data_IF_103739325531
#
_entry.id   IF_103739325531
#
_cell.length_a   1.000
_cell.length_b   1.000
_cell.length_c   1.000
_cell.angle_alpha   90.00
_cell.angle_beta   90.00
_cell.angle_gamma   90.00
#
_symmetry.space_group_name_H-M   'P 1'
#
loop_
_entity.id
_entity.type
_entity.pdbx_description
1 polymer ?
#
# COMPACT_ATOMS: atom_id res chain seq x y z
N UNK A 1 -6.57 -39.74 -56.55
CA UNK A 1 -7.77 -39.66 -56.29
C UNK A 1 -8.54 -40.81 -57.05
N UNK A 2 -9.58 -41.49 -56.16
CA UNK A 2 -10.46 -42.48 -56.73
C UNK A 2 -11.46 -42.28 -55.65
N UNK A 3 -12.62 -42.71 -56.06
CA UNK A 3 -14.06 -42.91 -55.59
C UNK A 3 -14.46 -43.86 -55.11
N UNK A 4 -16.02 -43.95 -54.51
CA UNK A 4 -16.97 -44.92 -54.86
C UNK A 4 -16.51 -46.54 -53.93
N UNK A 5 -17.34 -47.32 -53.46
CA UNK A 5 -18.67 -46.83 -52.72
C UNK A 5 -19.30 -48.17 -51.65
N UNK A 6 -20.31 -48.07 -51.36
CA UNK A 6 -21.09 -49.51 -50.65
C UNK A 6 -22.34 -48.98 -50.65
N UNK A 7 -23.17 -50.55 -51.12
CA UNK A 7 -24.60 -50.22 -51.18
C UNK A 7 -25.11 -51.87 -50.36
N UNK A 8 -26.40 -52.10 -50.16
CA UNK A 8 -27.38 -51.48 -51.14
C UNK A 8 -28.66 -51.23 -49.56
N UNK A 9 -30.10 -50.87 -50.21
CA UNK A 9 -31.13 -51.05 -49.36
C UNK A 9 -31.35 -52.27 -48.48
N UNK A 10 -32.88 -53.01 -47.84
CA UNK A 10 -34.25 -52.57 -48.62
C UNK A 10 -35.10 -52.31 -46.96
N UNK A 11 -36.00 -51.25 -47.37
CA UNK A 11 -36.97 -51.26 -46.20
C UNK A 11 -38.07 -52.85 -45.70
N UNK A 12 -38.72 -52.08 -44.55
CA UNK A 12 -39.58 -52.92 -44.46
C UNK A 12 -40.92 -52.12 -43.79
N UNK A 13 -42.71 -52.08 -43.74
CA UNK A 13 -43.29 -51.39 -43.16
C UNK A 13 -44.13 -52.16 -41.88
N UNK A 14 -44.31 -51.85 -41.04
CA UNK A 14 -45.94 -51.12 -40.89
C UNK A 14 -46.46 -50.59 -39.71
N UNK A 15 -47.63 -49.90 -39.30
CA UNK A 15 -48.07 -49.17 -38.50
C UNK A 15 -48.97 -50.18 -37.91
N UNK A 16 -49.42 -49.63 -36.62
CA UNK A 16 -50.57 -49.79 -35.23
C UNK A 16 -50.83 -48.75 -34.17
N UNK A 17 -51.82 -48.08 -34.36
CA UNK A 17 -52.73 -47.11 -33.88
C UNK A 17 -53.75 -47.86 -32.82
N UNK A 18 -53.44 -47.29 -31.72
CA UNK A 18 -55.05 -47.33 -30.85
C UNK A 18 -54.71 -46.02 -29.61
N UNK A 19 -55.52 -44.85 -29.73
CA UNK A 19 -55.36 -44.54 -28.23
C UNK A 19 -56.80 -44.75 -27.75
N UNK A 20 -57.37 -45.01 -26.20
CA UNK A 20 -57.94 -43.26 -25.71
C UNK A 20 -57.94 -42.85 -24.78
N UNK A 21 -58.53 -41.95 -24.71
CA UNK A 21 -59.07 -41.39 -23.59
C UNK A 21 -58.31 -40.30 -22.62
N UNK A 22 -58.98 -39.03 -22.52
CA UNK A 22 -58.57 -37.77 -21.89
C UNK A 22 -59.13 -37.88 -20.36
N UNK A 23 -57.96 -37.63 -19.64
CA UNK A 23 -58.29 -37.50 -17.90
C UNK A 23 -57.99 -36.39 -17.60
N UNK A 24 -58.25 -35.24 -17.27
CA UNK A 24 -57.73 -33.96 -16.52
C UNK A 24 -56.38 -33.89 -16.05
N UNK A 25 -55.76 -32.26 -16.81
CA UNK A 25 -54.46 -32.30 -16.04
C UNK A 25 -55.11 -30.55 -16.12
N UNK A 26 -55.19 -30.34 -14.47
CA UNK A 26 -55.05 -29.29 -13.88
C UNK A 26 -53.64 -28.31 -13.90
N UNK A 27 -53.48 -27.34 -13.95
CA UNK A 27 -51.98 -26.78 -14.12
C UNK A 27 -51.58 -26.36 -12.46
N UNK A 28 -50.66 -27.68 -12.33
CA UNK A 28 -49.71 -27.22 -11.12
C UNK A 28 -48.57 -26.20 -11.64
N UNK A 29 -48.56 -24.91 -11.20
CA UNK A 29 -47.19 -24.49 -11.37
C UNK A 29 -46.22 -24.52 -10.47
N UNK A 30 -45.29 -25.21 -11.33
CA UNK A 30 -43.92 -25.68 -10.27
C UNK A 30 -43.17 -24.74 -10.33
N UNK A 31 -43.48 -23.80 -9.32
CA UNK A 31 -42.70 -22.74 -9.12
C UNK A 31 -41.19 -22.73 -9.21
N UNK A 32 -40.47 -22.62 -9.94
CA UNK A 32 -39.21 -22.25 -10.61
C UNK A 32 -38.27 -21.12 -9.91
N UNK A 33 -38.57 -20.76 -8.53
CA UNK A 33 -36.95 -20.25 -8.02
C UNK A 33 -36.52 -20.61 -6.88
N UNK A 34 -35.59 -21.77 -7.37
CA UNK A 34 -34.57 -21.76 -6.43
C UNK A 34 -33.48 -21.27 -7.21
N UNK A 35 -32.91 -20.17 -6.81
CA UNK A 35 -31.62 -19.60 -7.86
C UNK A 35 -30.58 -19.87 -6.48
N UNK A 36 -29.91 -21.23 -7.86
CA UNK A 36 -28.55 -21.80 -7.06
C UNK A 36 -27.26 -20.82 -7.67
N UNK A 37 -27.31 -19.69 -6.53
CA UNK A 37 -25.65 -18.93 -6.86
C UNK A 37 -25.02 -19.20 -5.68
N UNK A 38 -24.48 -20.30 -5.44
CA UNK A 38 -23.75 -20.43 -3.50
C UNK A 38 -22.35 -19.57 -4.52
N UNK A 39 -21.61 -19.45 -5.64
CA UNK A 39 -20.53 -18.71 -5.89
C UNK A 39 -20.65 -17.11 -5.69
N UNK A 40 -21.17 -16.59 -5.74
CA UNK A 40 -21.65 -14.99 -5.57
C UNK A 40 -21.44 -14.74 -3.76
N UNK A 41 -21.79 -15.70 -2.86
CA UNK A 41 -22.05 -15.16 -1.63
C UNK A 41 -20.68 -15.32 -0.98
N UNK A 42 -19.95 -16.31 -1.47
CA UNK A 42 -18.10 -16.96 -1.88
C UNK A 42 -17.61 -15.59 -1.34
N UNK A 43 -17.41 -14.80 -2.50
CA UNK A 43 -16.81 -13.54 -2.79
C UNK A 43 -16.79 -12.90 -1.27
N UNK A 44 -18.19 -12.53 -1.43
CA UNK A 44 -18.46 -11.28 -0.50
C UNK A 44 -18.31 -12.31 0.87
N UNK A 45 -18.22 -12.99 1.44
CA UNK A 45 -17.80 -13.38 2.60
C UNK A 45 -16.49 -13.45 2.50
N UNK A 46 -15.74 -13.58 1.89
CA UNK A 46 -14.29 -13.70 1.89
C UNK A 46 -13.84 -11.82 2.18
N UNK A 47 -14.44 -11.03 1.53
CA UNK A 47 -14.78 -9.44 1.56
C UNK A 47 -15.05 -8.88 2.87
N UNK A 48 -16.28 -10.13 3.86
CA UNK A 48 -16.46 -9.16 4.95
C UNK A 48 -15.40 -10.33 5.87
N UNK A 49 -14.47 -10.95 5.53
CA UNK A 49 -13.58 -11.53 6.52
C UNK A 49 -12.14 -11.59 6.57
N UNK A 50 -11.80 -10.42 6.01
CA UNK A 50 -10.17 -9.87 6.08
C UNK A 50 -10.39 -9.00 7.10
N UNK A 51 -9.65 -10.05 8.38
CA UNK A 51 -9.13 -8.86 9.09
C UNK A 51 -8.47 -7.30 8.90
N UNK A 52 -9.04 -6.53 9.04
CA UNK A 52 -8.71 -5.37 8.63
C UNK A 52 -7.27 -5.31 8.71
N UNK A 53 -6.13 -4.41 7.65
CA UNK A 53 -5.13 -4.31 7.64
C UNK A 53 -4.65 -3.50 9.15
N UNK A 54 -3.49 -4.01 9.79
CA UNK A 54 -3.05 -3.69 11.07
C UNK A 54 -1.53 -3.78 10.83
N UNK A 55 -0.65 -2.93 11.43
CA UNK A 55 0.70 -3.59 11.93
C UNK A 55 0.94 -4.12 13.18
N UNK A 56 2.09 -5.41 12.76
CA UNK A 56 2.47 -5.95 13.53
C UNK A 56 3.67 -5.33 14.44
N UNK A 57 3.77 -4.33 15.48
CA UNK A 57 4.76 -3.82 16.03
C UNK A 57 5.98 -4.46 16.18
N UNK A 58 7.01 -4.23 15.59
CA UNK A 58 8.76 -5.03 15.91
C UNK A 58 9.08 -4.63 17.45
N UNK A 59 9.20 -5.70 18.56
CA UNK A 59 9.79 -4.99 19.30
C UNK A 59 11.52 -4.29 19.49
N UNK A 60 11.49 -3.26 18.44
CA UNK A 60 12.87 -2.77 18.38
C UNK A 60 13.02 -1.17 18.80
N UNK A 61 14.28 -0.87 19.01
CA UNK A 61 14.17 0.57 18.94
C UNK A 61 14.92 0.76 18.27
N UNK A 62 15.10 2.35 17.93
CA UNK A 62 16.36 2.76 16.95
C UNK A 62 17.80 2.85 17.50
N UNK A 63 18.26 2.97 17.10
CA UNK A 63 19.63 3.45 17.67
C UNK A 63 19.93 5.03 17.56
N UNK A 64 20.89 5.79 18.35
CA UNK A 64 20.96 6.78 18.19
C UNK A 64 20.21 7.90 18.57
N UNK A 65 19.93 9.32 18.44
CA UNK A 65 19.08 10.59 18.28
C UNK A 65 18.36 10.88 17.19
N UNK A 66 17.10 10.77 17.56
CA UNK A 66 15.95 10.83 16.35
C UNK A 66 15.26 12.41 17.39
N UNK A 67 15.11 13.03 16.08
CA UNK A 67 14.16 14.21 16.24
C UNK A 67 12.88 14.57 15.92
N UNK A 68 11.90 14.44 16.18
CA UNK A 68 10.61 15.92 15.46
C UNK A 68 10.25 17.19 15.95
N UNK A 69 10.98 18.11 14.92
CA UNK A 69 11.01 18.75 15.44
C UNK A 69 9.97 20.32 14.48
N UNK A 70 9.01 20.77 15.49
CA UNK A 70 8.56 21.79 14.76
C UNK A 70 9.56 23.06 15.11
N UNK A 71 9.28 24.12 13.81
CA UNK A 71 9.98 25.46 13.58
C UNK A 71 10.11 26.13 14.50
N UNK A 72 11.65 26.11 14.96
CA UNK A 72 11.91 27.43 15.03
C UNK A 72 13.17 28.53 14.53
N UNK A 73 13.15 29.30 15.29
CA UNK A 73 13.28 30.59 14.30
C UNK A 73 12.16 31.22 13.36
N UNK A 74 12.69 31.88 12.38
CA UNK A 74 12.05 32.72 11.12
C UNK A 74 11.25 31.94 10.21
N UNK A 75 11.06 30.37 10.55
CA UNK A 75 9.95 30.02 9.40
C UNK A 75 8.80 30.53 9.63
N UNK A 76 7.92 31.14 9.32
CA UNK A 76 6.85 31.48 8.74
C UNK A 76 6.03 32.12 7.11
N UNK A 77 5.95 30.91 6.76
CA UNK A 77 6.49 31.07 5.06
C UNK A 77 4.93 31.92 4.76
N UNK A 78 4.03 31.81 5.27
CA UNK A 78 2.58 32.75 5.87
C UNK A 78 2.45 34.19 6.67
N UNK A 79 3.42 34.13 7.11
CA UNK A 79 3.33 34.46 8.81
C UNK A 79 2.60 34.61 10.18
N UNK A 80 1.85 33.56 9.92
CA UNK A 80 1.03 32.94 10.79
C UNK A 80 0.86 31.63 11.06
N UNK A 81 1.48 30.51 10.13
CA UNK A 81 1.23 28.85 10.84
C UNK A 81 2.69 28.50 10.94
N UNK A 82 3.18 28.10 11.73
CA UNK A 82 4.33 26.98 12.03
C UNK A 82 4.56 26.09 11.15
N UNK A 83 5.55 25.36 10.22
CA UNK A 83 5.86 24.78 9.39
C UNK A 83 5.76 23.55 10.25
N UNK A 84 5.02 22.10 10.05
CA UNK A 84 5.55 20.88 10.54
C UNK A 84 5.63 19.98 9.42
N UNK A 85 6.72 19.21 9.38
CA UNK A 85 7.06 17.97 9.12
C UNK A 85 6.53 16.88 9.82
N UNK A 86 6.01 15.73 9.35
CA UNK A 86 5.73 14.48 9.72
C UNK A 86 6.60 13.38 8.72
N UNK A 87 6.73 12.55 9.50
CA UNK A 87 6.99 11.25 8.68
C UNK A 87 6.03 10.13 8.98
N UNK A 88 5.67 9.31 8.19
CA UNK A 88 4.77 8.35 8.61
C UNK A 88 5.29 7.01 9.15
N UNK A 89 5.37 7.06 10.06
CA UNK A 89 6.23 5.96 10.78
C UNK A 89 5.40 5.58 12.55
N UNK A 90 5.88 4.40 12.60
CA UNK A 90 5.28 3.43 14.04
C UNK A 90 5.71 4.64 14.95
N UNK A 91 4.90 4.57 16.05
CA UNK A 91 5.58 5.39 17.51
C UNK A 91 7.11 4.91 17.65
N UNK A 92 7.91 3.66 17.83
CA UNK A 92 9.00 3.29 17.34
C UNK A 92 10.01 4.36 17.09
N UNK A 93 9.37 4.84 16.23
CA UNK A 93 10.24 5.49 15.23
C UNK A 93 11.27 4.97 14.25
N UNK A 94 11.49 3.86 14.27
CA UNK A 94 12.28 3.15 13.36
C UNK A 94 11.56 2.40 12.19
N UNK A 95 11.66 2.08 10.97
CA UNK A 95 10.77 1.25 10.47
C UNK A 95 11.99 0.11 9.44
N UNK A 96 11.55 -1.27 9.82
CA UNK A 96 11.92 -1.81 8.69
C UNK A 96 11.76 -2.08 7.40
N UNK A 97 12.45 -2.54 6.42
CA UNK A 97 12.30 -2.67 5.21
C UNK A 97 13.59 -3.93 4.36
N UNK A 98 12.83 -4.82 3.26
CA UNK A 98 13.45 -5.59 2.88
C UNK A 98 14.09 -5.16 1.35
N UNK A 99 13.67 -3.85 1.32
CA UNK A 99 13.98 -3.16 -0.44
C UNK A 99 15.68 -2.81 -0.04
N UNK A 100 16.81 -2.47 -1.08
CA UNK A 100 17.93 -1.87 -0.86
C UNK A 100 17.42 -0.51 -1.30
N UNK A 101 16.03 -0.33 -1.92
CA UNK A 101 16.01 1.31 -2.65
C UNK A 101 14.28 1.16 -1.57
N UNK A 102 14.53 1.56 -0.50
CA UNK A 102 12.99 1.70 0.01
C UNK A 102 12.16 3.44 -0.36
N UNK A 103 11.14 3.63 -0.18
CA UNK A 103 10.09 4.55 -0.50
C UNK A 103 9.92 4.67 0.74
N UNK A 104 10.19 6.24 1.32
CA UNK A 104 10.14 7.05 2.26
C UNK A 104 8.75 7.94 2.54
N UNK A 105 7.94 7.52 3.42
CA UNK A 105 6.61 8.58 2.98
C UNK A 105 6.74 9.84 4.26
N UNK A 106 6.30 10.86 3.86
CA UNK A 106 6.07 12.09 4.60
C UNK A 106 5.40 12.95 4.48
N UNK A 107 4.63 14.19 5.35
CA UNK A 107 3.60 15.12 4.97
C UNK A 107 5.02 16.84 5.35
N UNK A 108 4.51 17.32 4.86
CA UNK A 108 4.65 18.54 5.06
C UNK A 108 3.45 19.61 4.98
N UNK A 109 3.03 20.37 6.11
CA UNK A 109 2.11 21.46 6.31
C UNK A 109 1.98 22.62 5.16
N UNK A 110 0.59 22.70 5.13
CA UNK A 110 0.85 24.01 4.03
C UNK A 110 1.74 25.13 3.93
N UNK A 111 2.13 24.85 2.79
CA UNK A 111 2.92 26.39 3.15
C UNK A 111 3.63 26.64 1.95
N UNK A 112 4.23 28.02 1.81
CA UNK A 112 4.58 28.84 0.06
C UNK A 112 5.79 28.50 -0.18
N UNK A 113 6.83 27.75 0.80
CA UNK A 113 8.39 27.33 0.60
C UNK A 113 7.82 26.21 -0.45
N UNK A 114 9.69 25.90 -1.28
CA UNK A 114 9.26 25.37 -2.82
C UNK A 114 9.95 24.17 -2.44
N UNK A 115 11.44 24.05 -1.25
CA UNK A 115 11.96 23.31 -1.68
C UNK A 115 12.43 22.56 0.36
N UNK A 116 12.13 20.94 -0.18
CA UNK A 116 12.71 20.51 1.21
C UNK A 116 13.73 20.05 0.51
N UNK A 117 14.96 19.48 1.63
CA UNK A 117 15.75 18.57 1.19
C UNK A 117 15.75 17.18 1.93
N UNK A 118 15.60 15.90 1.36
CA UNK A 118 16.29 15.03 2.08
C UNK A 118 17.68 14.52 2.59
N UNK A 119 18.05 13.68 3.40
CA UNK A 119 18.93 13.02 3.60
C UNK A 119 18.57 11.81 4.06
N UNK A 120 19.91 10.55 4.16
CA UNK A 120 19.84 9.54 4.49
C UNK A 120 21.13 9.65 4.72
N UNK A 121 21.49 9.45 6.07
CA UNK A 121 22.70 9.42 7.17
C UNK A 121 23.19 8.20 7.77
N UNK A 122 24.17 7.87 8.17
CA UNK A 122 24.48 6.52 8.97
C UNK A 122 23.63 6.42 10.04
N UNK A 123 23.97 4.92 11.23
CA UNK A 123 23.38 4.58 12.17
C UNK A 123 23.79 6.07 13.25
N UNK A 124 24.92 6.41 13.47
CA UNK A 124 24.27 7.75 14.47
C UNK A 124 23.53 9.02 13.84
N UNK A 125 23.90 9.62 12.72
CA UNK A 125 23.04 10.55 12.02
C UNK A 125 23.75 11.95 12.53
N UNK A 126 25.33 11.38 12.13
CA UNK A 126 26.52 12.36 12.15
C UNK A 126 26.89 12.14 11.00
N UNK A 127 26.54 11.76 9.97
CA UNK A 127 27.75 11.15 8.28
C UNK A 127 26.31 11.33 7.40
N UNK A 128 26.48 12.28 6.27
CA UNK A 128 25.44 12.25 5.34
C UNK A 128 25.96 11.33 4.36
N UNK A 129 25.29 10.21 3.78
CA UNK A 129 25.00 9.02 2.96
C UNK A 129 24.96 9.60 1.58
N UNK A 130 23.67 10.52 1.62
CA UNK A 130 22.84 10.62 0.47
C UNK A 130 21.90 11.99 1.07
N UNK A 131 21.77 12.87 -0.38
CA UNK A 131 20.81 13.84 -0.20
C UNK A 131 20.57 14.71 -1.14
N UNK A 132 19.10 15.22 -1.33
CA UNK A 132 18.62 15.26 -2.53
C UNK A 132 17.44 16.36 -1.89
N UNK A 133 17.78 17.65 -3.23
CA UNK A 133 16.48 18.43 -2.93
C UNK A 133 15.10 17.82 -3.66
N UNK A 134 14.00 17.93 -2.32
CA UNK A 134 12.23 17.61 -3.26
C UNK A 134 11.77 19.09 -3.55
N UNK A 135 11.07 19.24 -4.64
CA UNK A 135 10.01 20.39 -5.28
C UNK A 135 8.89 20.06 -3.82
N UNK A 136 8.14 21.16 -3.04
CA UNK A 136 7.16 20.98 -2.40
C UNK A 136 6.19 21.57 -2.91
N UNK A 137 5.61 20.39 -4.06
CA UNK A 137 4.07 20.68 -4.83
C UNK A 137 3.15 20.11 -3.35
N UNK A 138 1.86 20.64 -4.03
CA UNK A 138 0.99 19.95 -3.52
C UNK A 138 0.89 19.82 -1.33
N UNK A 139 1.80 21.04 -1.22
CA UNK A 139 2.16 21.01 0.46
C UNK A 139 0.42 20.35 1.60
N UNK A 140 0.79 20.12 2.41
CA UNK A 140 -0.86 19.79 2.93
C UNK A 140 -1.41 18.06 2.94
N UNK A 141 -0.96 17.24 1.84
CA UNK A 141 -1.04 16.21 1.62
C UNK A 141 0.27 15.36 2.25
N UNK A 142 -0.12 13.83 2.13
CA UNK A 142 1.30 12.61 1.67
C UNK A 142 1.60 12.58 0.38
N UNK A 143 3.33 12.78 0.86
CA UNK A 143 4.36 12.61 -0.27
C UNK A 143 4.83 11.21 0.04
N UNK A 144 5.83 10.83 -1.24
CA UNK A 144 6.34 9.76 -1.26
C UNK A 144 7.49 10.43 -1.45
N UNK A 145 9.26 9.63 -1.56
CA UNK A 145 10.14 9.86 -2.29
C UNK A 145 10.77 8.43 -1.96
N UNK A 146 11.46 7.80 -3.43
CA UNK A 146 12.11 6.89 -3.62
C UNK A 146 13.49 6.88 -3.49
N UNK A 147 14.47 6.05 -3.08
CA UNK A 147 15.37 5.96 -3.15
C UNK A 147 16.08 5.85 -4.42
N UNK A 148 17.15 7.08 -5.42
CA UNK A 148 17.08 6.18 -6.46
C UNK A 148 18.62 4.95 -7.03
N UNK A 149 18.33 5.09 -7.86
CA UNK A 149 19.46 4.14 -8.38
C UNK A 149 20.38 4.27 -8.27
N UNK A 150 21.19 5.74 -8.64
CA UNK A 150 22.22 6.39 -8.65
C UNK A 150 22.83 6.89 -6.78
N UNK A 151 21.91 6.69 -5.88
CA UNK A 151 22.15 6.54 -4.75
C UNK A 151 22.86 5.27 -4.18
N UNK A 152 23.58 5.08 -2.75
CA UNK A 152 23.86 3.99 -1.89
C UNK A 152 22.56 2.82 -1.62
N UNK A 153 22.95 1.69 -1.84
CA UNK A 153 21.60 0.74 -1.55
C UNK A 153 21.80 0.47 0.21
N UNK A 154 21.04 0.12 0.88
CA UNK A 154 20.83 -0.18 2.17
C UNK A 154 21.57 -2.15 2.05
N UNK A 155 22.57 -1.52 2.83
CA UNK A 155 22.89 -3.17 3.44
C UNK A 155 21.96 -4.11 4.31
N UNK A 156 21.86 -5.34 3.69
CA UNK A 156 21.61 -5.83 4.64
C UNK A 156 21.61 -5.98 6.55
N UNK A 157 21.02 -5.87 7.69
CA UNK A 157 21.16 -5.99 9.24
C UNK A 157 21.94 -4.38 9.47
N UNK A 158 22.31 -3.65 8.57
CA UNK A 158 22.55 -2.36 8.80
C UNK A 158 21.21 -1.31 9.06
N UNK A 159 21.56 -0.18 9.88
CA UNK A 159 20.44 0.90 10.24
C UNK A 159 20.93 2.38 9.70
N UNK A 160 20.18 3.09 9.55
CA UNK A 160 20.98 4.21 9.07
C UNK A 160 19.56 5.00 9.38
N UNK A 161 19.56 6.43 9.47
CA UNK A 161 18.64 7.94 10.07
C UNK A 161 18.33 7.90 8.62
N UNK A 162 17.03 8.51 8.26
CA UNK A 162 16.55 9.23 7.25
C UNK A 162 15.94 10.52 8.15
N UNK A 163 16.53 11.80 7.08
CA UNK A 163 15.82 13.14 7.36
C UNK A 163 14.94 14.19 6.42
N UNK A 164 13.87 14.59 6.61
CA UNK A 164 13.45 15.57 5.12
C UNK A 164 13.46 16.82 6.25
N UNK A 165 13.98 17.84 5.69
CA UNK A 165 14.01 19.46 6.21
C UNK A 165 13.41 20.27 5.78
N UNK A 166 12.36 21.01 6.01
CA UNK A 166 11.68 22.04 5.15
C UNK A 166 12.95 23.53 5.37
N UNK A 167 13.47 23.94 3.76
CA UNK A 167 14.59 25.09 4.02
C UNK A 167 13.68 26.53 4.09
N UNK A 168 13.83 27.10 5.26
CA UNK A 168 12.55 28.07 4.98
C UNK A 168 13.26 29.30 5.73
N UNK A 169 14.63 29.23 6.57
CA UNK A 169 15.18 29.77 7.05
C UNK A 169 16.61 30.25 6.15
N UNK A 170 17.62 30.16 5.44
CA UNK A 170 18.85 30.01 5.24
C UNK A 170 19.58 30.46 6.65
N UNK A 171 19.47 31.17 6.63
CA UNK A 171 20.19 32.50 8.43
C UNK A 171 20.47 31.66 9.87
N UNK A 172 19.31 30.67 9.49
CA UNK A 172 19.28 29.95 10.67
C UNK A 172 18.78 28.18 10.45
N UNK A 173 19.81 27.75 9.41
CA UNK A 173 19.51 25.94 9.18
C UNK A 173 19.38 25.33 10.22
N UNK A 174 19.77 26.01 11.34
CA UNK A 174 18.87 24.39 12.58
C UNK A 174 17.35 24.60 13.05
N UNK A 175 17.51 26.19 12.96
CA UNK A 175 15.76 25.93 13.68
C UNK A 175 14.82 25.28 12.36
N UNK A 176 15.11 25.61 10.96
CA UNK A 176 14.41 24.57 10.56
C UNK A 176 14.02 23.81 10.34
N UNK A 177 12.63 23.23 9.98
CA UNK A 177 11.42 22.52 10.69
C UNK A 177 11.96 21.37 9.65
N UNK A 178 11.93 19.81 10.43
CA UNK A 178 12.37 18.76 10.15
C UNK A 178 11.85 17.55 11.01
N UNK A 179 11.92 16.22 10.54
CA UNK A 179 11.46 14.98 11.10
C UNK A 179 12.36 14.05 10.42
N UNK A 180 13.18 13.28 11.46
CA UNK A 180 14.23 12.57 11.64
C UNK A 180 14.09 11.03 11.89
N UNK A 181 14.42 10.22 11.61
CA UNK A 181 13.79 8.36 11.71
C UNK A 181 14.53 7.66 11.23
N UNK A 182 14.67 6.53 11.83
CA UNK A 182 15.46 5.60 12.00
C UNK A 182 14.89 4.35 10.58
N UNK A 183 15.96 3.76 9.87
CA UNK A 183 15.24 2.58 8.98
C UNK A 183 16.28 1.61 8.92
N UNK A 184 15.66 0.20 9.16
CA UNK A 184 16.90 -0.93 8.90
C UNK A 184 16.29 -1.57 7.61
N UNK A 185 17.37 -2.38 6.89
CA UNK A 185 16.62 -3.50 5.92
C UNK A 185 17.05 -4.60 6.69
N UNK A 186 16.17 -5.17 6.58
CA UNK A 186 16.32 -6.72 7.21
C UNK A 186 16.21 -7.67 6.09
N UNK A 187 17.00 -9.07 6.71
CA UNK A 187 16.89 -9.97 5.54
C UNK A 187 15.58 -10.40 6.05
N UNK A 188 14.55 -10.47 4.21
CA UNK A 188 13.15 -11.42 4.26
C UNK A 188 12.96 -12.58 4.62
N UNK A 189 12.43 -13.08 5.40
CA UNK A 189 12.36 -14.35 6.18
C UNK A 189 11.37 -15.26 4.62
N UNK A 190 12.41 -16.58 5.29
CA UNK A 190 11.72 -17.73 3.70
C UNK A 190 10.35 -17.89 3.39
N UNK A 191 9.66 -17.49 4.73
CA UNK A 191 7.97 -17.87 4.70
C UNK A 191 7.14 -16.47 4.03
N UNK A 192 7.89 -15.42 4.33
CA UNK A 192 7.61 -14.29 3.48
C UNK A 192 8.14 -13.88 2.32
N UNK A 193 9.25 -14.55 1.54
CA UNK A 193 9.68 -14.61 0.41
C UNK A 193 8.42 -15.23 -0.27
N UNK A 194 8.27 -16.60 0.27
CA UNK A 194 7.31 -17.76 -0.47
C UNK A 194 5.70 -17.16 -0.63
N UNK A 195 5.64 -16.37 0.30
CA UNK A 195 4.32 -15.53 0.38
C UNK A 195 4.09 -14.55 -0.75
N UNK A 196 4.96 -13.84 -0.81
CA UNK A 196 5.17 -12.40 -1.89
C UNK A 196 5.32 -13.10 -3.16
N UNK A 197 6.12 -14.32 -3.86
CA UNK A 197 5.92 -14.85 -4.91
C UNK A 197 4.35 -15.42 -5.35
N UNK A 198 3.43 -15.72 -4.07
CA UNK A 198 2.70 -16.28 -4.49
C UNK A 198 1.23 -15.51 -4.95
N UNK A 199 1.11 -13.74 -3.53
CA UNK A 199 0.66 -13.12 -3.62
C UNK A 199 0.16 -12.04 -4.58
N UNK A 200 -1.12 -11.34 -4.95
CA UNK A 200 -1.53 -10.15 -5.58
C UNK A 200 -0.37 -9.12 -5.19
N UNK A 201 -0.70 -8.02 -6.14
CA UNK A 201 -0.07 -7.03 -5.43
C UNK A 201 -0.87 -6.08 -4.20
N UNK A 202 -2.07 -6.17 -4.44
CA UNK A 202 -3.12 -6.12 -3.21
C UNK A 202 -2.91 -6.19 -2.04
N UNK A 203 -2.80 -8.02 -1.59
CA UNK A 203 -2.43 -8.40 -0.77
C UNK A 203 -0.84 -8.56 -0.13
N UNK A 204 0.21 -7.90 -0.53
CA UNK A 204 1.72 -7.51 -0.42
C UNK A 204 1.60 -6.62 0.88
N UNK A 205 0.62 -5.55 1.23
CA UNK A 205 0.45 -4.89 2.26
C UNK A 205 0.82 -5.70 3.87
N UNK A 206 -0.19 -6.65 3.48
CA UNK A 206 -0.47 -7.34 4.64
C UNK A 206 0.65 -8.20 5.10
N UNK A 207 0.90 -8.94 4.16
CA UNK A 207 1.91 -9.47 4.67
C UNK A 207 3.54 -8.77 4.82
N UNK A 208 3.61 -7.84 4.31
CA UNK A 208 4.80 -6.96 5.04
C UNK A 208 4.39 -6.85 6.64
N UNK A 209 3.61 -5.89 6.82
CA UNK A 209 2.80 -5.32 7.92
C UNK A 209 2.99 -6.77 9.38
N UNK A 210 2.25 -7.90 8.60
CA UNK A 210 2.67 -9.01 9.47
C UNK A 210 4.03 -9.96 9.96
N UNK A 211 5.30 -9.32 9.27
CA UNK A 211 6.11 -9.56 9.63
C UNK A 211 7.25 -8.44 9.97
N UNK A 212 6.26 -7.37 10.44
CA UNK A 212 6.74 -6.38 11.20
C UNK A 212 7.53 -5.50 10.41
N UNK A 213 7.32 -4.97 8.53
CA UNK A 213 8.37 -4.57 7.84
C UNK A 213 7.49 -3.40 7.32
N UNK A 214 7.35 -2.49 8.40
CA UNK A 214 6.88 -0.90 8.19
C UNK A 214 6.77 -0.39 6.77
N UNK A 215 8.14 0.11 6.09
CA UNK A 215 8.39 0.72 5.17
C UNK A 215 7.33 -0.25 3.98
N UNK A 216 8.12 -1.10 3.89
CA UNK A 216 7.34 -2.24 2.38
C UNK A 216 5.91 -2.04 2.32
N UNK A 217 5.20 -2.22 3.61
CA UNK A 217 3.65 -1.96 3.70
C UNK A 217 3.18 -0.90 3.69
N UNK A 218 3.74 0.45 3.98
CA UNK A 218 3.39 1.31 3.79
C UNK A 218 3.36 1.54 2.31
N UNK A 219 4.37 1.67 1.81
CA UNK A 219 4.57 2.57 0.75
C UNK A 219 4.41 1.29 -0.37
N UNK A 220 4.02 0.21 -0.41
CA UNK A 220 3.12 -0.58 -1.03
C UNK A 220 1.48 -0.35 -1.29
N UNK A 221 0.69 -0.28 -0.01
CA UNK A 221 -0.09 0.61 -0.24
C UNK A 221 -0.15 1.74 -0.36
N UNK A 222 0.30 2.66 -0.67
CA UNK A 222 0.51 3.72 -0.97
C UNK A 222 0.34 4.12 -2.68
N UNK A 223 1.19 3.12 -3.53
CA UNK A 223 1.21 3.21 -4.24
C UNK A 223 -0.14 2.64 -5.09
N UNK A 224 -0.92 1.51 -4.44
CA UNK A 224 -1.98 1.04 -4.88
C UNK A 224 -3.13 1.94 -4.56
N UNK A 225 -3.37 2.95 -3.65
CA UNK A 225 -3.67 3.68 -3.45
C UNK A 225 -3.87 5.03 -4.34
N UNK A 226 -2.51 5.80 -5.10
CA UNK A 226 -1.87 6.52 -6.25
C UNK A 226 -2.75 6.00 -7.31
N UNK A 227 -2.56 4.58 -7.83
CA UNK A 227 -2.99 3.49 -9.17
C UNK A 227 -4.54 3.80 -9.31
N UNK A 228 -5.09 3.31 -7.71
CA UNK A 228 -6.33 2.71 -7.61
C UNK A 228 -7.34 4.10 -6.51
N UNK A 229 -7.50 5.53 -7.39
CA UNK A 229 -7.89 6.53 -5.74
C UNK A 229 -9.66 6.31 -5.43
N UNK A 230 -10.21 6.22 -6.32
CA UNK A 230 -11.22 5.37 -6.04
C UNK A 230 -11.90 3.70 -5.70
N UNK A 231 -11.14 3.03 -5.25
CA UNK A 231 -11.05 1.93 -4.60
C UNK A 231 -11.16 2.17 -3.17
N UNK A 232 -12.42 2.03 -2.23
CA UNK A 232 -12.63 1.99 -1.12
C UNK A 232 -12.04 0.79 -0.07
N UNK A 233 -11.93 -0.34 -0.26
CA UNK A 233 -11.23 -1.35 -0.09
C UNK A 233 -9.57 -0.28 0.61
N UNK A 234 -9.05 -0.05 -0.38
CA UNK A 234 -7.77 0.42 -0.56
C UNK A 234 -7.66 1.79 0.69
N UNK A 235 -8.98 2.63 0.83
CA UNK A 235 -8.70 3.49 1.39
C UNK A 235 -9.09 3.05 2.75
N UNK A 236 -10.05 2.12 3.24
CA UNK A 236 -10.05 1.50 4.27
C UNK A 236 -9.11 0.68 5.17
N UNK A 237 -8.24 0.02 4.31
CA UNK A 237 -7.09 -0.53 4.69
C UNK A 237 -5.99 0.55 5.59
N UNK A 238 -6.02 1.59 4.10
CA UNK A 238 -5.09 2.76 4.78
C UNK A 238 -5.46 3.68 5.71
N UNK A 239 -6.47 3.38 5.97
CA UNK A 239 -6.81 4.16 7.40
C UNK A 239 -6.68 3.41 8.71
N UNK A 240 -7.32 1.72 8.76
CA UNK A 240 -6.58 1.01 9.58
C UNK A 240 -5.25 0.71 9.68
N UNK A 241 -4.22 0.62 8.72
CA UNK A 241 -2.95 0.86 8.78
C UNK A 241 -2.56 1.75 9.69
N UNK A 242 -2.43 2.86 9.41
CA UNK A 242 -2.53 4.31 10.17
C UNK A 242 -2.98 4.40 11.51
N UNK A 243 -4.19 4.10 11.31
CA UNK A 243 -5.09 4.09 12.99
C UNK A 243 -4.22 3.25 14.10
N UNK A 244 -3.62 1.70 13.46
CA UNK A 244 -2.72 0.72 14.12
C UNK A 244 -1.17 1.12 14.71
N UNK A 245 -0.96 2.58 14.40
CA UNK A 245 0.11 3.04 14.74
C UNK A 245 0.52 4.48 15.51
N UNK A 246 -1.41 5.09 15.23
CA UNK A 246 -1.56 6.33 16.06
C UNK A 246 -1.19 7.52 14.77
N UNK A 247 -1.11 7.75 13.69
CA UNK A 247 -1.32 8.39 12.64
C UNK A 247 -2.49 8.66 12.18
N UNK A 248 -4.25 8.27 12.89
CA UNK A 248 -5.25 8.78 12.59
C UNK A 248 -5.58 9.72 12.05
N UNK A 249 -4.97 10.90 12.02
CA UNK A 249 -5.29 12.13 11.64
C UNK A 249 -4.69 12.72 10.24
N UNK A 250 -3.03 11.65 9.99
CA UNK A 250 -2.80 11.78 8.81
C UNK A 250 -3.77 10.48 7.60
N UNK A 251 -4.52 10.06 8.35
CA UNK A 251 -4.92 8.47 7.83
C UNK A 251 -6.27 9.24 6.87
N UNK A 252 -6.53 11.06 7.18
CA UNK A 252 -7.42 11.62 6.26
C UNK A 252 -7.30 12.38 4.94
N UNK A 253 -5.78 12.21 5.00
CA UNK A 253 -5.37 12.84 4.06
C UNK A 253 -5.06 12.15 2.24
N UNK A 254 -5.12 12.95 1.33
CA UNK A 254 -4.50 12.89 0.34
C UNK A 254 -3.14 11.64 -0.32
N UNK A 255 -3.14 10.77 -0.67
CA UNK A 255 -1.74 10.42 -1.04
C UNK A 255 -1.38 10.64 -2.16
N UNK A 256 0.01 11.24 -2.59
CA UNK A 256 -0.02 11.84 -3.95
C UNK A 256 1.71 10.90 -4.33
N UNK A 257 1.70 10.83 -5.53
CA UNK A 257 2.67 10.16 -6.00
C UNK A 257 3.95 10.98 -5.87
N UNK A 258 4.92 9.91 -6.22
CA UNK A 258 6.65 10.41 -5.90
C UNK A 258 7.47 11.29 -6.29
N UNK A 259 8.19 12.38 -5.02
CA UNK A 259 8.65 13.53 -5.41
C UNK A 259 9.51 12.51 -6.33
N UNK A 260 10.23 13.53 -7.26
CA UNK A 260 11.29 13.11 -8.46
C UNK A 260 12.41 12.70 -8.00
#
# INVERSE_FOLDING_TARGET
MLKKSFLQLTALSLALLLEPLIMGKMPATANQNILTKPELMRGELLALQRNRLRFKVPRIRPSGNLSGGTARGNCNADGTTKIEVIALMPNTNIGLTVAEKPTFLFRVSKTSVQEAKFKLLNEKGDTIIYEKNLPLTNTGDVRSFTLPADAPALEIGKEYQWEVVVNCDPDDPNGNPRVRTAIKRVQPSSTLVSKLVQAKLSDRPDLYAQEGIWIDALSTLAQLRVANPNDSELKEEWISLLESVGLQEIAKMPVMDSVP
#
